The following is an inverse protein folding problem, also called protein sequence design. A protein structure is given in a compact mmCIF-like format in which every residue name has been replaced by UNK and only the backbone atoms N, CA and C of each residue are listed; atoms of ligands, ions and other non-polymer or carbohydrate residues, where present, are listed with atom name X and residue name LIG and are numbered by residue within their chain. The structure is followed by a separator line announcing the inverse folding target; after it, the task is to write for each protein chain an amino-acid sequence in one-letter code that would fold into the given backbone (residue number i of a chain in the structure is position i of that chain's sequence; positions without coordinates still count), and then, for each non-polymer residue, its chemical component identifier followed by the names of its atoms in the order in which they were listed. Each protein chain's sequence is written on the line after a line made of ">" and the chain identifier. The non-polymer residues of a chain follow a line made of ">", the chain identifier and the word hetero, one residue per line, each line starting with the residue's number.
data_IF_997625912927
#
_entry.id   IF_997625912927
#
_cell.length_a   1.000
_cell.length_b   1.000
_cell.length_c   1.000
_cell.angle_alpha   90.00
_cell.angle_beta   90.00
_cell.angle_gamma   90.00
#
_symmetry.space_group_name_H-M   'P 1'
#
loop_
_entity.id
_entity.type
_entity.pdbx_description
1 polymer ?
#
# COMPACT_ATOMS: atom_id res chain seq x y z
N UNK A 1 14.44 21.47 -0.69
CA UNK A 1 13.49 21.36 0.50
C UNK A 1 13.03 19.72 0.75
N UNK A 2 13.02 19.61 2.20
CA UNK A 2 12.40 18.29 2.72
C UNK A 2 11.36 18.40 2.58
N UNK A 3 10.70 17.68 1.21
CA UNK A 3 9.49 17.50 1.04
C UNK A 3 8.76 15.59 2.10
N UNK A 4 9.13 16.35 2.90
CA UNK A 4 8.52 15.19 4.41
C UNK A 4 7.29 15.46 4.36
N UNK A 5 6.33 14.57 4.25
CA UNK A 5 5.12 14.73 4.97
C UNK A 5 5.15 13.77 6.08
N UNK A 6 4.81 14.41 7.39
CA UNK A 6 3.82 13.72 8.29
C UNK A 6 3.20 13.30 8.28
N UNK A 7 2.83 12.37 8.63
CA UNK A 7 1.85 11.17 8.18
C UNK A 7 1.09 10.44 9.69
N UNK A 8 0.24 11.59 10.14
CA UNK A 8 -0.30 10.99 11.78
C UNK A 8 -1.72 9.79 11.78
N UNK A 9 -2.28 9.79 10.46
CA UNK A 9 -3.44 8.85 10.49
C UNK A 9 -3.20 8.29 8.83
N UNK A 10 -3.57 6.66 8.83
CA UNK A 10 -3.49 6.10 7.83
C UNK A 10 -3.62 6.19 6.55
N UNK A 11 -3.25 7.22 6.09
CA UNK A 11 -3.47 7.56 4.64
C UNK A 11 -2.81 9.10 3.93
N UNK A 12 -2.42 9.54 2.57
CA UNK A 12 -2.52 10.48 1.88
C UNK A 12 -3.73 10.78 1.44
N UNK A 13 -3.50 12.08 1.20
CA UNK A 13 -5.03 12.65 -0.48
C UNK A 13 -4.48 13.72 -0.94
N UNK A 14 -4.28 13.42 -2.54
CA UNK A 14 -4.13 14.26 -3.23
C UNK A 14 -5.53 15.28 -3.77
N UNK A 15 -5.46 16.45 -3.75
CA UNK A 15 -6.54 17.11 -4.24
C UNK A 15 -6.13 18.30 -4.79
N UNK A 16 -7.09 19.37 -5.53
CA UNK A 16 -7.04 20.57 -6.01
C UNK A 16 -8.13 21.03 -5.15
N UNK A 17 -7.99 22.04 -4.13
CA UNK A 17 -8.44 22.66 -3.04
C UNK A 17 -10.09 23.58 -4.13
N UNK A 18 -9.33 24.10 -5.36
CA UNK A 18 -10.11 24.67 -5.99
C UNK A 18 -11.27 23.74 -6.74
N UNK A 19 -10.93 22.63 -7.15
CA UNK A 19 -11.92 21.57 -7.89
C UNK A 19 -12.98 20.95 -7.09
N UNK A 20 -11.68 20.79 -5.85
CA UNK A 20 -12.64 19.90 -4.72
C UNK A 20 -13.68 20.82 -3.81
N UNK A 21 -13.44 22.22 -3.81
CA UNK A 21 -14.40 23.44 -3.38
C UNK A 21 -15.81 23.34 -4.42
N UNK A 22 -15.05 23.44 -5.67
CA UNK A 22 -16.60 23.73 -6.76
C UNK A 22 -17.34 22.28 -6.88
N UNK A 23 -16.70 21.43 -6.56
CA UNK A 23 -17.67 19.74 -6.32
C UNK A 23 -18.28 19.99 -5.27
N UNK A 24 -17.92 20.63 -4.20
CA UNK A 24 -18.68 20.54 -3.12
C UNK A 24 -20.19 21.36 -3.38
N UNK A 25 -19.89 22.87 -3.81
CA UNK A 25 -20.77 23.67 -4.09
C UNK A 25 -21.78 22.81 -4.69
N UNK A 26 -21.19 22.46 -6.01
CA UNK A 26 -22.02 21.42 -7.26
C UNK A 26 -22.85 20.29 -6.50
N UNK A 27 -22.73 19.71 -5.78
CA UNK A 27 -23.39 18.99 -5.20
C UNK A 27 -23.95 19.17 -3.57
N UNK A 28 -23.71 20.41 -3.48
CA UNK A 28 -24.68 20.89 -2.31
C UNK A 28 -24.69 20.32 -1.02
N UNK A 29 -22.90 19.58 -0.84
CA UNK A 29 -22.20 19.14 0.03
C UNK A 29 -22.03 20.05 1.10
N UNK A 30 -22.63 20.42 2.33
CA UNK A 30 -22.06 21.43 3.07
C UNK A 30 -21.13 20.88 4.36
N UNK A 31 -21.32 19.69 4.31
CA UNK A 31 -20.44 19.19 5.38
C UNK A 31 -18.62 19.21 5.29
N UNK A 32 -17.98 19.88 6.35
CA UNK A 32 -16.82 19.72 6.35
C UNK A 32 -16.05 18.51 6.95
N UNK A 33 -16.24 17.70 7.27
CA UNK A 33 -15.85 15.87 7.46
C UNK A 33 -16.20 15.07 6.22
N UNK A 34 -15.43 15.03 5.16
CA UNK A 34 -15.30 15.06 3.65
C UNK A 34 -15.09 13.54 3.79
N UNK A 35 -14.37 13.15 4.75
CA UNK A 35 -13.93 11.47 4.48
C UNK A 35 -15.06 10.70 5.10
N UNK A 36 -15.78 11.14 6.04
CA UNK A 36 -16.37 10.25 6.71
C UNK A 36 -18.17 10.67 5.85
N UNK A 37 -18.00 11.87 5.23
CA UNK A 37 -19.10 11.58 3.69
C UNK A 37 -18.76 10.77 3.00
N UNK A 38 -17.65 10.73 2.17
CA UNK A 38 -17.27 9.77 1.44
C UNK A 38 -17.54 8.44 1.68
N UNK A 39 -17.02 8.01 3.15
CA UNK A 39 -17.41 6.61 3.64
C UNK A 39 -18.90 5.98 3.57
N UNK A 40 -19.12 7.41 3.76
CA UNK A 40 -20.99 6.55 4.35
C UNK A 40 -21.42 6.93 3.10
N UNK A 41 -21.34 7.51 2.05
CA UNK A 41 -22.15 7.51 0.57
C UNK A 41 -21.08 7.80 -0.34
N UNK A 42 -21.61 6.17 -0.94
CA UNK A 42 -20.43 5.37 -1.61
C UNK A 42 -20.71 5.56 -3.12
N UNK A 43 -22.26 6.68 -3.61
CA UNK A 43 -22.55 7.49 -5.35
C UNK A 43 -21.50 8.46 -4.94
N UNK A 44 -21.59 9.39 -4.07
CA UNK A 44 -20.82 10.66 -3.95
C UNK A 44 -18.94 10.14 -3.92
N UNK A 45 -18.49 9.18 -3.16
CA UNK A 45 -17.51 8.62 -3.24
C UNK A 45 -16.73 8.21 -4.83
N UNK A 46 -18.00 7.42 -5.16
CA UNK A 46 -17.36 6.91 -6.74
C UNK A 46 -17.61 7.95 -7.49
N UNK A 47 -18.40 9.41 -7.28
CA UNK A 47 -18.42 10.65 -8.43
C UNK A 47 -17.02 11.23 -8.19
N UNK A 48 -16.69 10.99 -7.28
CA UNK A 48 -15.79 12.01 -6.82
C UNK A 48 -13.89 10.99 -7.52
N UNK A 49 -13.93 10.27 -7.43
CA UNK A 49 -12.98 9.29 -8.46
C UNK A 49 -13.33 9.41 -10.05
N UNK A 50 -14.55 9.53 -10.29
CA UNK A 50 -15.13 10.02 -11.60
C UNK A 50 -14.67 11.11 -12.46
N UNK A 51 -14.60 12.36 -11.21
CA UNK A 51 -14.66 13.29 -11.74
C UNK A 51 -13.02 14.14 -11.52
N UNK A 52 -12.55 13.16 -10.75
CA UNK A 52 -10.93 13.42 -10.53
C UNK A 52 -10.91 14.31 -9.62
N UNK A 53 -11.78 14.57 -8.47
CA UNK A 53 -11.53 15.45 -7.53
C UNK A 53 -10.39 15.31 -6.22
N UNK A 54 -10.32 13.99 -5.98
CA UNK A 54 -9.43 13.70 -5.20
C UNK A 54 -8.74 11.99 -5.62
N UNK A 55 -7.71 12.09 -5.09
CA UNK A 55 -7.28 10.52 -5.35
C UNK A 55 -6.43 9.97 -3.21
N UNK A 56 -7.29 9.29 -3.34
CA UNK A 56 -6.94 8.87 -1.87
C UNK A 56 -6.15 7.67 -1.95
N UNK A 57 -4.85 7.95 -1.07
CA UNK A 57 -4.24 6.75 -0.93
C UNK A 57 -3.75 6.34 0.44
N UNK A 58 -4.60 5.09 0.44
CA UNK A 58 -5.34 4.28 1.96
C UNK A 58 -4.40 3.17 2.90
N UNK A 59 -4.42 2.93 3.90
CA UNK A 59 -3.44 1.88 4.67
C UNK A 59 -2.57 1.43 4.76
N UNK A 60 -1.50 2.93 4.36
CA UNK A 60 -0.56 3.47 4.87
C UNK A 60 -0.22 3.37 6.41
N UNK A 61 1.20 2.59 6.48
CA UNK A 61 1.31 3.35 8.04
C UNK A 61 1.59 4.41 8.46
N UNK A 62 1.34 5.15 10.10
CA UNK A 62 1.75 6.39 10.21
C UNK A 62 3.43 6.55 10.26
N UNK A 63 3.59 7.63 10.62
CA UNK A 63 4.94 7.89 10.25
C UNK A 63 5.09 9.19 9.14
N UNK A 64 6.85 9.53 9.01
CA UNK A 64 7.27 10.28 8.08
C UNK A 64 7.38 9.40 6.29
N UNK A 65 7.20 10.22 5.37
CA UNK A 65 7.32 9.79 4.03
C UNK A 65 8.19 10.97 3.35
N UNK A 66 9.23 10.47 2.53
CA UNK A 66 9.12 11.66 0.88
C UNK A 66 8.52 11.74 -0.04
N UNK A 67 8.04 12.71 -0.27
CA UNK A 67 6.79 13.33 -0.48
C UNK A 67 7.28 14.19 -2.27
N UNK A 68 7.54 13.05 -3.56
CA UNK A 68 8.21 13.92 -4.67
C UNK A 68 6.62 14.27 -5.52
N UNK A 69 7.15 15.46 -6.45
CA UNK A 69 6.41 15.33 -7.99
C UNK A 69 7.48 15.16 -9.04
N UNK A 70 7.39 14.32 -10.52
CA UNK A 70 7.82 14.29 -11.44
C UNK A 70 7.87 15.73 -11.93
N UNK A 71 9.12 16.17 -12.37
CA UNK A 71 9.19 17.08 -13.48
C UNK A 71 9.43 18.81 -12.47
N UNK A 72 8.84 18.05 -11.19
CA UNK A 72 9.06 19.61 -9.60
C UNK A 72 10.09 19.42 -8.94
N UNK A 73 10.32 18.06 -8.44
CA UNK A 73 11.12 17.81 -7.48
C UNK A 73 11.95 16.90 -8.33
N UNK A 74 13.33 16.67 -7.79
CA UNK A 74 14.40 15.75 -8.27
C UNK A 74 14.42 14.26 -7.78
N UNK A 75 14.32 13.45 -8.79
CA UNK A 75 13.86 12.16 -8.55
C UNK A 75 14.80 11.40 -7.15
N UNK A 76 14.28 10.06 -7.13
CA UNK A 76 14.51 9.30 -6.40
C UNK A 76 15.98 9.14 -7.20
N UNK A 77 16.79 8.91 -6.05
CA UNK A 77 18.60 8.30 -6.08
C UNK A 77 18.31 6.84 -6.07
N UNK A 78 19.68 6.39 -6.55
CA UNK A 78 20.30 4.86 -6.41
C UNK A 78 20.47 3.91 -4.78
N UNK A 79 20.17 5.30 -4.12
CA UNK A 79 19.93 5.04 -2.37
C UNK A 79 18.53 4.16 -1.69
N UNK A 80 17.76 4.36 -3.21
CA UNK A 80 15.66 3.98 -2.91
C UNK A 80 15.94 2.95 -3.51
N UNK A 81 14.98 2.00 -3.83
CA UNK A 81 14.40 0.80 -3.84
C UNK A 81 13.06 1.20 -4.69
N UNK A 82 12.23 1.14 -5.57
CA UNK A 82 10.76 1.45 -6.59
C UNK A 82 10.25 0.24 -5.88
N UNK A 83 9.43 -0.24 -5.49
CA UNK A 83 8.37 -1.56 -4.47
C UNK A 83 7.57 -1.49 -5.64
N UNK A 84 6.41 -0.19 -5.75
CA UNK A 84 5.73 -0.75 -6.98
C UNK A 84 5.63 0.79 -7.94
N UNK A 85 4.46 0.60 -9.10
CA UNK A 85 4.50 1.46 -9.86
C UNK A 85 2.58 1.31 -10.02
N UNK A 86 1.72 2.05 -9.65
CA UNK A 86 0.33 2.02 -10.37
C UNK A 86 0.05 3.29 -11.16
N UNK A 87 -0.85 3.03 -11.76
CA UNK A 87 -1.18 4.09 -13.19
C UNK A 87 -2.80 3.77 -13.24
N UNK A 88 -3.41 4.97 -13.67
CA UNK A 88 -4.40 5.44 -14.45
C UNK A 88 -5.64 5.51 -12.91
N UNK A 89 -4.86 6.26 -11.96
CA UNK A 89 -5.64 7.03 -11.21
C UNK A 89 -6.12 8.61 -12.38
N UNK A 90 -7.29 9.22 -11.68
CA UNK A 90 -7.85 10.77 -12.40
C UNK A 90 -7.71 11.34 -11.19
N UNK A 91 -7.21 12.28 -11.58
CA UNK A 91 -7.28 13.95 -11.13
C UNK A 91 -7.13 15.05 -12.03
N UNK A 92 -8.06 15.76 -11.51
CA UNK A 92 -8.46 17.31 -12.43
C UNK A 92 -7.78 18.37 -11.30
N UNK A 93 -6.97 19.08 -11.60
CA UNK A 93 -6.12 20.21 -11.19
C UNK A 93 -6.35 21.72 -11.63
N UNK A 94 -6.76 22.94 -10.78
CA UNK A 94 -7.15 23.66 -11.37
C UNK A 94 -5.50 24.61 -10.40
N UNK A 95 -5.23 25.12 -11.01
CA UNK A 95 -3.59 26.52 -10.42
C UNK A 95 -2.86 25.43 -9.60
N UNK A 96 -3.66 24.40 -8.54
CA UNK A 96 -2.10 24.09 -7.23
C UNK A 96 -2.97 22.64 -7.01
N UNK A 97 -2.29 21.93 -7.04
CA UNK A 97 -2.37 20.09 -6.23
C UNK A 97 -1.69 20.58 -5.03
N UNK A 98 -2.61 19.86 -4.20
CA UNK A 98 -2.01 19.58 -2.77
C UNK A 98 -2.09 18.23 -2.09
N UNK A 99 -1.14 17.74 -1.59
CA UNK A 99 -0.39 16.53 -1.44
C UNK A 99 -0.69 16.49 0.20
N UNK A 100 -0.88 15.83 0.98
CA UNK A 100 -1.14 15.59 2.44
C UNK A 100 -1.59 14.67 2.77
N UNK A 101 -1.99 14.80 4.66
CA UNK A 101 -2.30 13.87 5.73
C UNK A 101 -4.08 13.58 4.98
N UNK A 102 -4.20 12.52 4.97
CA UNK A 102 -5.92 12.73 4.63
C UNK A 102 -6.70 13.03 5.51
N UNK A 103 -6.44 13.24 6.72
CA UNK A 103 -7.08 14.01 7.75
C UNK A 103 -7.37 15.66 7.53
N UNK A 104 -6.58 16.17 6.62
CA UNK A 104 -6.60 17.11 5.63
C UNK A 104 -8.15 17.47 5.01
N UNK A 105 -8.86 16.85 5.40
CA UNK A 105 -10.18 16.31 4.85
C UNK A 105 -11.32 16.51 5.73
N UNK A 106 -10.83 16.60 7.22
CA UNK A 106 -11.37 16.00 8.45
C UNK A 106 -11.05 17.16 9.46
N UNK A 107 -11.39 18.29 9.75
CA UNK A 107 -12.34 18.97 8.50
C UNK A 107 -11.35 19.87 7.53
N UNK A 108 -12.16 19.23 6.83
CA UNK A 108 -11.67 20.15 5.45
C UNK A 108 -11.87 21.59 4.96
N UNK A 109 -10.76 22.56 5.06
CA UNK A 109 -10.51 23.79 5.02
C UNK A 109 -10.03 24.58 3.81
N UNK A 110 -10.39 25.48 3.01
CA UNK A 110 -9.34 26.16 2.26
C UNK A 110 -7.70 27.02 2.57
N UNK A 111 -7.96 27.35 3.68
CA UNK A 111 -6.84 28.24 3.90
C UNK A 111 -6.32 27.34 5.01
N UNK A 112 -6.00 25.62 5.33
CA UNK A 112 -5.45 25.08 6.29
C UNK A 112 -4.05 25.46 6.51
N UNK A 113 -3.70 25.24 7.81
CA UNK A 113 -2.29 25.50 7.83
C UNK A 113 -1.77 23.97 7.28
N UNK A 114 -0.77 23.85 6.30
CA UNK A 114 -0.16 22.52 6.06
C UNK A 114 0.72 22.33 7.29
N UNK A 115 1.38 22.68 8.48
CA UNK A 115 2.38 22.57 9.22
C UNK A 115 1.55 22.62 10.21
N UNK A 116 3.04 22.19 11.51
CA UNK A 116 2.66 22.39 12.88
C UNK A 116 4.17 22.04 13.78
N UNK A 117 3.74 22.69 14.86
CA UNK A 117 5.33 22.71 15.95
C UNK A 117 4.89 21.36 16.94
N UNK A 118 5.43 20.43 16.77
CA UNK A 118 5.88 19.00 17.56
C UNK A 118 5.98 19.93 18.96
N UNK A 119 6.21 19.11 20.15
CA UNK A 119 6.15 19.52 21.78
C UNK A 119 7.47 20.04 21.80
N UNK A 120 8.57 19.36 21.14
CA UNK A 120 9.73 20.03 21.12
C UNK A 120 10.61 21.16 20.69
N UNK A 121 9.25 21.79 19.85
CA UNK A 121 9.44 22.67 18.59
C UNK A 121 9.55 22.44 17.34
N UNK A 122 9.88 21.50 17.11
CA UNK A 122 10.30 21.19 15.46
C UNK A 122 9.16 21.20 15.00
N UNK A 123 9.07 22.13 13.33
CA UNK A 123 8.03 22.33 12.49
C UNK A 123 8.10 20.84 11.51
N UNK A 124 6.45 20.46 11.57
CA UNK A 124 6.31 19.05 10.98
C UNK A 124 5.20 19.65 10.12
N UNK A 125 5.48 19.20 8.83
CA UNK A 125 4.82 18.98 7.66
C UNK A 125 3.53 18.27 7.11
N UNK A 126 2.04 18.00 7.51
CA UNK A 126 1.25 17.55 7.42
C UNK A 126 0.36 17.58 5.17
N UNK A 127 0.87 18.40 5.10
CA UNK A 127 0.41 18.85 3.34
C UNK A 127 1.81 19.63 2.88
N UNK A 128 1.77 19.45 1.44
CA UNK A 128 2.70 20.57 0.40
C UNK A 128 1.56 20.49 -0.41
N UNK A 129 2.25 21.52 -1.66
CA UNK A 129 1.40 22.21 -2.02
C UNK A 129 1.90 22.66 -3.03
N UNK A 130 1.97 22.45 -5.00
CA UNK A 130 2.47 22.19 -5.46
C UNK A 130 2.11 23.38 -7.18
N UNK A 131 2.28 24.17 -7.45
CA UNK A 131 2.10 24.75 -8.85
C UNK A 131 1.94 24.18 -9.39
N UNK A 132 0.53 23.61 -10.39
CA UNK A 132 0.38 22.69 -11.57
C UNK A 132 -0.72 23.40 -12.56
N UNK A 133 -0.62 23.26 -13.94
CA UNK A 133 -0.92 23.62 -15.21
C UNK A 133 -2.52 23.15 -14.23
N UNK A 134 -3.25 23.96 -15.18
CA UNK A 134 -4.84 23.84 -14.91
C UNK A 134 -5.23 22.50 -16.05
N UNK A 135 -5.99 21.13 -15.66
CA UNK A 135 -6.45 20.77 -16.64
C UNK A 135 -6.56 19.02 -15.71
N UNK A 136 -6.65 18.18 -16.48
CA UNK A 136 -6.91 16.47 -16.45
C UNK A 136 -5.79 15.80 -16.73
N UNK A 137 -5.57 15.17 -15.80
CA UNK A 137 -4.53 14.19 -15.67
C UNK A 137 -4.72 12.44 -15.73
N UNK A 138 -4.05 11.82 -15.94
CA UNK A 138 -3.55 10.57 -15.51
C UNK A 138 -2.36 10.82 -14.28
N UNK A 139 -2.47 10.40 -13.20
CA UNK A 139 -1.85 10.19 -11.90
C UNK A 139 -1.53 8.66 -11.95
N UNK A 140 0.20 8.53 -12.15
CA UNK A 140 0.80 7.21 -11.39
C UNK A 140 1.42 7.57 -10.36
N UNK A 141 1.28 6.36 -9.46
CA UNK A 141 1.80 6.43 -7.89
C UNK A 141 3.31 5.85 -7.94
N UNK A 142 4.07 6.21 -7.58
CA UNK A 142 5.15 5.26 -7.11
C UNK A 142 5.47 4.85 -5.99
N UNK A 143 6.09 3.90 -4.94
CA UNK A 143 6.40 3.64 -3.99
C UNK A 143 8.12 3.20 -3.86
N UNK A 144 8.39 4.14 -3.21
CA UNK A 144 9.95 3.58 -2.62
C UNK A 144 10.41 3.49 -1.18
N UNK A 145 11.65 2.78 -0.83
CA UNK A 145 11.92 2.33 0.48
C UNK A 145 13.79 2.54 -0.13
N UNK A 146 14.36 3.19 1.46
CA UNK A 146 15.58 3.35 1.43
C UNK A 146 16.17 2.04 1.19
N UNK A 147 17.93 1.45 0.62
CA UNK A 147 18.38 0.68 0.58
C UNK A 147 18.71 -0.02 2.03
N UNK A 148 18.64 1.40 2.34
CA UNK A 148 19.58 0.84 4.51
C UNK A 148 18.49 0.76 5.17
N UNK A 149 17.80 0.57 4.83
CA UNK A 149 15.70 0.66 5.54
C UNK A 149 16.15 0.01 6.26
N UNK A 150 16.29 -0.18 7.87
CA UNK A 150 16.32 -1.17 9.21
C UNK A 150 15.33 -1.61 9.64
N UNK A 151 14.17 -1.24 9.01
CA UNK A 151 12.76 -1.22 10.25
C UNK A 151 12.75 -0.71 11.52
N UNK A 152 13.45 0.11 11.83
CA UNK A 152 13.53 1.47 12.32
C UNK A 152 11.44 2.32 12.21
N UNK A 153 11.47 2.58 13.14
CA UNK A 153 10.52 3.81 13.06
C UNK A 153 10.90 4.97 11.56
N UNK A 154 9.83 4.95 10.50
CA UNK A 154 10.11 5.93 9.62
C UNK A 154 10.29 7.68 10.02
N UNK A 155 11.23 8.14 10.54
CA UNK A 155 11.51 9.23 11.09
C UNK A 155 11.26 10.46 10.44
N UNK A 156 10.58 11.68 10.48
CA UNK A 156 10.61 12.91 10.08
C UNK A 156 12.57 13.46 9.62
N UNK A 157 13.50 13.41 10.39
CA UNK A 157 14.91 13.32 9.98
C UNK A 157 15.37 12.48 9.18
N UNK A 158 14.93 11.06 9.60
CA UNK A 158 15.36 10.11 8.45
C UNK A 158 14.02 9.21 7.72
N UNK A 159 13.39 9.72 6.91
CA UNK A 159 11.94 9.18 6.49
C UNK A 159 12.96 7.62 5.73
N UNK A 160 12.23 6.17 5.77
CA UNK A 160 12.83 5.25 5.23
C UNK A 160 11.99 4.78 4.00
N UNK A 161 10.40 5.69 3.75
CA UNK A 161 9.89 5.54 2.93
C UNK A 161 9.21 6.70 2.18
N UNK A 162 9.37 6.75 0.40
CA UNK A 162 8.34 7.89 -0.31
C UNK A 162 7.86 7.48 -1.46
N UNK A 163 7.16 8.55 -2.07
CA UNK A 163 5.61 8.08 -2.95
C UNK A 163 6.47 9.15 -3.83
N UNK A 164 6.56 8.79 -5.13
CA UNK A 164 6.77 9.49 -6.00
C UNK A 164 5.20 9.74 -7.15
N UNK A 165 4.90 10.82 -7.26
CA UNK A 165 4.05 11.02 -7.99
C UNK A 165 4.02 11.92 -9.51
N UNK A 166 3.71 10.91 -10.72
CA UNK A 166 4.02 11.39 -12.33
C UNK A 166 2.84 11.84 -12.47
N UNK A 167 1.92 13.32 -13.33
CA UNK A 167 1.05 13.95 -13.72
C UNK A 167 1.04 13.60 -15.01
N UNK A 168 0.27 12.92 -15.98
CA UNK A 168 0.26 12.72 -17.46
C UNK A 168 -1.44 13.62 -17.96
N UNK A 169 -0.93 15.01 -18.72
CA UNK A 169 -2.49 15.61 -18.91
C UNK A 169 -2.63 14.67 -20.07
N UNK A 170 -4.16 14.68 -20.11
CA UNK A 170 -5.20 14.08 -20.90
C UNK A 170 -6.79 14.86 -21.55
N UNK A 171 -6.87 14.94 -22.17
CA UNK A 171 -7.84 15.72 -23.04
C UNK A 171 -9.48 15.36 -22.05
N UNK A 172 -9.25 13.90 -21.72
CA UNK A 172 -10.63 13.43 -21.16
C UNK A 172 -10.56 12.06 -20.43
N UNK A 173 -11.24 11.85 -19.01
CA UNK A 173 -10.82 11.02 -18.64
C UNK A 173 -11.61 9.70 -18.83
N UNK A 174 -11.56 8.37 -18.97
CA UNK A 174 -11.52 7.49 -19.53
C UNK A 174 -12.40 6.62 -18.27
N UNK A 175 -11.77 6.23 -17.45
CA UNK A 175 -12.25 5.14 -16.54
C UNK A 175 -11.82 5.22 -15.18
N UNK A 176 -12.31 5.75 -14.40
CA UNK A 176 -11.68 6.17 -12.57
C UNK A 176 -11.61 4.46 -11.89
N UNK A 177 -10.32 4.40 -11.49
CA UNK A 177 -9.48 3.32 -11.19
C UNK A 177 -9.88 3.61 -9.02
N UNK A 178 -10.57 2.70 -8.43
CA UNK A 178 -10.66 3.03 -7.15
C UNK A 178 -9.33 2.13 -5.96
N UNK A 179 -8.83 3.26 -6.00
CA UNK A 179 -7.75 3.14 -4.86
C UNK A 179 -8.06 2.38 -4.09
N UNK A 180 -9.02 2.35 -3.64
CA UNK A 180 -9.25 1.22 -2.51
C UNK A 180 -9.45 -0.31 -2.81
N UNK A 181 -9.69 -0.51 -3.60
CA UNK A 181 -9.42 -1.84 -4.28
C UNK A 181 -8.35 -2.34 -3.77
N UNK A 182 -8.37 -3.03 -2.65
CA UNK A 182 -7.01 -3.57 -1.98
C UNK A 182 -6.85 -5.39 -3.11
N UNK A 183 -7.41 -5.98 -3.64
CA UNK A 183 -7.27 -6.63 -4.68
C UNK A 183 -5.76 -6.32 -5.98
N UNK A 184 -6.18 -4.89 -6.18
CA UNK A 184 -5.05 -4.44 -6.95
C UNK A 184 -4.42 -3.77 -6.75
N UNK A 185 -4.22 -2.53 -5.40
CA UNK A 185 -3.55 -1.85 -4.79
C UNK A 185 -2.95 -2.14 -3.49
N UNK A 186 -1.76 -2.13 -3.58
CA UNK A 186 -1.20 -2.11 -1.78
C UNK A 186 -0.13 -1.03 -2.08
N UNK A 187 -0.34 -0.23 -1.39
CA UNK A 187 0.22 1.28 -1.08
C UNK A 187 1.18 1.09 0.26
N UNK A 188 1.12 0.24 0.82
CA UNK A 188 1.80 0.02 2.40
C UNK A 188 3.41 -0.47 1.92
N UNK A 189 4.25 0.28 1.70
CA UNK A 189 5.43 0.44 1.60
C UNK A 189 6.14 -0.62 2.59
N UNK A 190 5.89 -0.03 4.01
CA UNK A 190 6.26 -1.05 5.12
C UNK A 190 5.78 -1.99 5.15
N UNK A 191 4.57 -2.91 5.10
CA UNK A 191 3.81 -3.66 4.63
C UNK A 191 5.25 -5.03 3.71
N UNK A 192 4.82 -3.99 2.35
CA UNK A 192 5.94 -4.76 1.06
C UNK A 192 7.45 -5.02 1.51
N UNK A 193 7.95 -4.21 2.55
CA UNK A 193 9.15 -4.77 2.69
C UNK A 193 9.56 -5.66 3.84
N UNK A 194 8.50 -5.46 4.76
CA UNK A 194 8.88 -6.69 5.84
C UNK A 194 8.11 -8.06 5.35
N UNK A 195 7.34 -7.83 4.20
CA UNK A 195 7.40 -9.44 3.86
C UNK A 195 8.47 -9.84 3.29
N UNK A 196 8.72 -10.33 3.74
CA UNK A 196 10.08 -11.39 3.41
C UNK A 196 9.50 -12.43 2.72
N UNK A 197 10.58 -12.53 1.63
CA UNK A 197 10.46 -13.84 0.67
C UNK A 197 11.18 -14.98 1.31
N UNK A 198 10.21 -16.03 2.01
CA UNK A 198 10.92 -16.96 2.64
C UNK A 198 11.52 -18.09 1.59
N UNK A 199 12.64 -18.16 1.16
CA UNK A 199 13.29 -19.28 -0.03
C UNK A 199 13.42 -20.63 0.92
N UNK A 200 12.73 -21.27 0.54
CA UNK A 200 12.38 -22.88 0.87
C UNK A 200 13.77 -23.43 -0.09
N UNK A 201 14.95 -23.44 0.74
CA UNK A 201 16.13 -24.69 0.47
C UNK A 201 15.51 -25.96 0.46
N UNK A 202 15.40 -26.44 -0.06
CA UNK A 202 15.71 -28.17 -0.03
C UNK A 202 17.07 -28.86 -0.09
N UNK A 203 17.21 -28.71 1.27
CA UNK A 203 19.05 -29.09 1.30
C UNK A 203 18.54 -30.74 2.16
N UNK A 204 18.79 -31.85 1.33
CA UNK A 204 18.76 -32.73 1.50
C UNK A 204 17.50 -33.88 0.75
N UNK A 205 17.79 -34.94 -0.25
CA UNK A 205 17.13 -35.75 -0.64
C UNK A 205 16.61 -36.49 0.98
N UNK A 206 15.21 -36.16 0.64
CA UNK A 206 14.54 -36.77 2.22
C UNK A 206 14.53 -38.25 2.25
N UNK A 207 15.48 -38.91 2.80
CA UNK A 207 15.42 -40.49 2.83
C UNK A 207 14.32 -40.80 3.49
N UNK A 208 13.15 -41.27 3.14
CA UNK A 208 11.60 -41.13 3.30
C UNK A 208 11.65 -42.80 3.96
N UNK A 209 11.90 -42.30 5.48
CA UNK A 209 11.81 -43.90 6.04
C UNK A 209 9.90 -43.76 6.04
N UNK A 210 9.59 -44.77 5.48
CA UNK A 210 8.38 -44.83 4.79
C UNK A 210 7.17 -45.95 6.70
N UNK A 211 6.72 -44.80 7.43
CA UNK A 211 6.22 -44.48 8.80
C UNK A 211 5.32 -43.77 8.85
N UNK A 212 3.91 -44.07 8.67
CA UNK A 212 3.06 -42.99 8.52
C UNK A 212 2.93 -41.42 8.45
N UNK A 213 2.41 -41.32 7.22
CA UNK A 213 1.29 -40.37 7.42
C UNK A 213 1.83 -38.53 7.68
N UNK A 214 2.85 -37.97 8.07
CA UNK A 214 3.31 -36.76 8.47
C UNK A 214 3.74 -36.61 8.23
N UNK A 215 4.58 -35.28 8.09
CA UNK A 215 5.56 -34.25 7.62
C UNK A 215 5.98 -33.13 8.30
N UNK A 216 6.61 -33.05 9.16
CA UNK A 216 7.30 -31.97 9.70
C UNK A 216 8.69 -31.34 9.40
N UNK A 217 8.49 -30.12 8.08
CA UNK A 217 9.55 -29.44 7.41
C UNK A 217 9.77 -28.27 8.74
N UNK A 218 10.55 -28.23 9.06
CA UNK A 218 11.38 -26.77 9.95
C UNK A 218 11.59 -26.04 8.50
N UNK A 219 10.96 -24.54 8.50
CA UNK A 219 11.68 -23.59 7.68
C UNK A 219 12.29 -22.33 9.02
N UNK A 220 13.45 -22.60 8.62
CA UNK A 220 14.05 -21.45 9.57
C UNK A 220 14.07 -19.70 8.68
N UNK A 221 13.22 -19.11 9.44
CA UNK A 221 13.19 -17.50 8.56
C UNK A 221 14.68 -16.98 8.41
N UNK A 222 14.26 -15.88 7.66
CA UNK A 222 15.90 -15.11 7.74
C UNK A 222 16.20 -14.65 9.03
N UNK A 223 15.18 -14.09 10.27
CA UNK A 223 15.81 -13.99 11.52
C UNK A 223 15.94 -14.81 12.69
N UNK A 224 16.08 -16.09 11.98
CA UNK A 224 16.82 -17.03 13.31
C UNK A 224 15.28 -17.85 13.47
N UNK A 225 14.08 -17.73 13.50
CA UNK A 225 12.69 -17.81 13.71
C UNK A 225 11.93 -19.29 12.95
N UNK A 226 11.68 -20.11 13.71
CA UNK A 226 11.12 -21.52 13.24
C UNK A 226 10.12 -21.71 13.23
N UNK A 227 9.51 -22.27 11.80
CA UNK A 227 7.55 -22.47 11.42
C UNK A 227 7.89 -24.10 11.03
N UNK A 228 7.34 -24.36 12.08
CA UNK A 228 6.71 -25.69 11.98
C UNK A 228 4.90 -26.00 10.83
N UNK A 229 6.17 -26.50 9.42
CA UNK A 229 4.25 -26.70 8.73
C UNK A 229 4.53 -28.15 8.88
N UNK A 230 2.80 -28.79 8.45
CA UNK A 230 2.15 -29.66 8.72
C UNK A 230 1.97 -30.44 7.45
N UNK A 231 2.84 -31.45 6.68
CA UNK A 231 2.45 -31.60 4.94
C UNK A 231 2.26 -32.99 5.30
N UNK A 232 0.82 -33.13 4.52
CA UNK A 232 -0.54 -34.34 4.47
C UNK A 232 -0.33 -34.29 2.97
N UNK A 233 0.34 -35.55 2.81
CA UNK A 233 0.26 -36.29 1.34
C UNK A 233 -0.90 -37.09 0.66
N UNK A 234 -0.77 -36.74 -0.61
CA UNK A 234 -2.29 -37.99 -0.73
C UNK A 234 -1.93 -39.07 -1.24
N UNK A 235 -2.79 -40.13 -0.74
CA UNK A 235 -3.00 -41.63 -1.29
C UNK A 235 -1.34 -41.98 -2.59
N UNK A 236 -1.77 -40.82 -3.31
CA UNK A 236 -1.33 -41.32 -4.49
C UNK A 236 0.25 -40.49 -4.34
N UNK A 237 0.50 -39.95 -3.43
CA UNK A 237 1.30 -39.03 -3.03
C UNK A 237 1.96 -37.83 -4.48
N UNK A 238 0.83 -37.42 -5.54
CA UNK A 238 1.15 -36.68 -6.60
C UNK A 238 0.80 -35.06 -5.59
N UNK A 239 -0.01 -35.23 -4.41
CA UNK A 239 -0.49 -34.21 -3.83
C UNK A 239 0.09 -33.95 -2.36
N UNK A 240 0.05 -32.96 -2.31
CA UNK A 240 0.46 -32.46 -0.59
C UNK A 240 -0.49 -31.58 -0.20
N UNK A 241 -1.42 -31.48 0.93
CA UNK A 241 -1.78 -30.32 1.88
C UNK A 241 -0.47 -30.30 2.66
N UNK A 242 -0.55 -28.87 2.90
CA UNK A 242 0.03 -28.05 3.59
C UNK A 242 -0.72 -27.38 4.55
N UNK A 243 -0.18 -27.03 5.94
CA UNK A 243 -0.79 -26.65 7.28
C UNK A 243 0.07 -26.07 7.52
N UNK A 244 -0.26 -24.75 8.64
CA UNK A 244 1.13 -24.55 9.72
C UNK A 244 0.76 -24.48 11.14
N UNK A 245 1.68 -25.29 11.90
CA UNK A 245 1.00 -26.03 12.88
C UNK A 245 1.10 -24.89 14.53
N UNK A 246 1.84 -24.12 14.42
CA UNK A 246 2.08 -23.08 15.70
C UNK A 246 1.43 -21.84 15.40
N UNK A 247 -0.16 -21.77 16.26
CA UNK A 247 -1.14 -21.07 16.68
C UNK A 247 -0.55 -19.23 16.49
N UNK A 248 0.66 -19.14 17.46
CA UNK A 248 1.26 -17.82 17.39
C UNK A 248 1.57 -16.91 15.95
N UNK A 249 1.98 -17.87 15.47
CA UNK A 249 2.36 -17.06 14.02
C UNK A 249 0.45 -17.26 13.04
N UNK A 250 -0.13 -18.18 13.37
CA UNK A 250 -1.33 -18.39 12.52
C UNK A 250 -2.04 -17.40 12.65
N UNK A 251 -2.33 -16.73 13.45
CA UNK A 251 -3.20 -15.44 14.33
C UNK A 251 -2.53 -14.08 13.52
N UNK A 252 -1.35 -14.06 13.60
CA UNK A 252 -0.92 -13.05 12.81
C UNK A 252 -0.81 -13.01 11.26
N UNK A 253 -0.75 -14.11 10.71
CA UNK A 253 -0.79 -14.72 9.37
C UNK A 253 -2.62 -14.11 8.81
N UNK A 254 -3.41 -14.98 9.64
CA UNK A 254 -4.74 -14.31 8.94
C UNK A 254 -5.82 -13.89 9.71
N UNK A 255 -4.69 -11.98 10.20
CA UNK A 255 -5.40 -10.96 10.20
C UNK A 255 -4.77 -10.18 9.06
N UNK A 256 -3.45 -10.64 8.80
CA UNK A 256 -2.65 -10.23 7.48
C UNK A 256 -3.45 -10.31 5.76
N UNK A 257 -4.67 -10.98 5.40
CA UNK A 257 -5.09 -11.19 3.99
C UNK A 257 -4.15 -12.66 3.28
N UNK A 258 -3.29 -13.04 3.93
CA UNK A 258 -2.20 -13.41 3.09
C UNK A 258 -2.67 -14.68 2.37
N UNK A 259 -2.42 -14.53 0.86
CA UNK A 259 -3.21 -15.41 -0.75
C UNK A 259 -1.84 -16.02 -0.45
N UNK A 260 -2.26 -16.97 -0.74
CA UNK A 260 -1.18 -18.18 -0.74
C UNK A 260 -1.28 -18.60 -2.42
N UNK A 261 -0.09 -18.35 -3.24
CA UNK A 261 -0.07 -18.33 -4.75
C UNK A 261 1.11 -19.65 -5.06
N UNK A 262 0.81 -20.63 -5.18
CA UNK A 262 1.51 -21.53 -5.57
C UNK A 262 1.47 -22.11 -6.98
N UNK A 263 2.72 -22.13 -7.82
CA UNK A 263 2.74 -21.82 -8.83
C UNK A 263 2.70 -23.34 -9.65
N UNK A 264 1.55 -24.06 -9.74
CA UNK A 264 1.17 -24.70 -10.89
C UNK A 264 -0.14 -25.24 -10.75
N UNK A 265 -1.33 -25.43 -11.93
CA UNK A 265 -2.61 -25.41 -11.92
C UNK A 265 -3.33 -26.22 -10.30
N UNK A 266 -3.93 -25.39 -9.72
CA UNK A 266 -4.56 -25.60 -8.61
C UNK A 266 -5.79 -25.37 -8.95
N UNK A 267 -6.91 -26.40 -8.42
CA UNK A 267 -7.97 -26.38 -8.84
C UNK A 267 -9.18 -26.03 -6.80
N UNK A 268 -9.44 -24.93 -6.70
CA UNK A 268 -10.11 -24.70 -5.58
C UNK A 268 -11.49 -25.76 -5.26
N UNK A 269 -11.63 -26.02 -4.23
CA UNK A 269 -12.67 -26.49 -3.91
C UNK A 269 -13.40 -26.47 -2.37
N UNK A 270 -13.26 -25.33 -1.54
CA UNK A 270 -13.54 -25.30 -0.38
C UNK A 270 -12.25 -24.29 -0.12
N UNK A 271 -12.23 -24.61 1.16
CA UNK A 271 -11.02 -23.92 2.52
C UNK A 271 -9.50 -24.78 2.32
N UNK A 272 -9.44 -25.57 1.23
CA UNK A 272 -8.15 -26.26 1.07
C UNK A 272 -7.09 -25.92 0.00
N UNK A 273 -5.80 -26.15 -0.15
CA UNK A 273 -5.50 -26.08 -1.36
C UNK A 273 -4.98 -27.06 -1.77
N UNK A 274 -4.92 -27.90 -3.02
CA UNK A 274 -4.08 -29.10 -3.25
C UNK A 274 -2.84 -29.14 -4.29
N UNK A 275 -1.93 -29.22 -4.21
CA UNK A 275 -0.62 -28.80 -4.85
C UNK A 275 0.04 -29.88 -4.54
N UNK A 276 0.28 -29.72 -6.63
CA UNK A 276 1.65 -30.90 -7.54
C UNK A 276 2.69 -30.66 -6.48
N UNK A 277 3.33 -32.03 -5.86
CA UNK A 277 4.65 -32.07 -5.78
C UNK A 277 5.88 -31.55 -6.44
N UNK A 278 6.03 -30.12 -6.05
CA UNK A 278 6.84 -29.17 -6.48
C UNK A 278 7.43 -28.33 -5.38
N UNK A 279 8.17 -26.88 -6.29
CA UNK A 279 8.60 -25.98 -5.41
C UNK A 279 7.77 -25.02 -4.71
N UNK A 280 6.95 -24.97 -3.33
CA UNK A 280 6.34 -24.06 -2.81
C UNK A 280 6.89 -22.94 -2.79
N UNK A 281 6.46 -21.67 -3.65
CA UNK A 281 6.47 -20.37 -3.52
C UNK A 281 5.63 -19.65 -2.35
N UNK A 282 6.40 -19.24 -1.14
CA UNK A 282 5.35 -18.80 -0.31
C UNK A 282 5.63 -16.81 -1.02
N UNK A 283 4.28 -16.39 -1.44
CA UNK A 283 4.29 -15.28 -1.56
C UNK A 283 3.80 -14.10 -0.03
#
# INVERSE_FOLDING_TARGET
>A
MNNVLDITNYGIALFSPTILQDFLKKEKIRSKKLLSKFEKDKDVYLKTLKEGIWMPIVKIDAGSYVIKLNGVDEPFDDTWIQKFSYEGFQIEIKDTLCIGDIHLLEPFQTNQEMRYQDMEGNILYKGHTYEAASGKYQLRVEGYVRKEANGHASTYQNPEYGFLFTLNQVEVFKMAQDPRDDERYNFNIGYLTRSKQAKIKWENEIQAQKTGKEYYPLIELDDGSICHLYVEFDSSHKYCRVSVLYKYVYDELLKSGSTFTISEETRTKGKTVLCPVGTLTVL
#
